data_IF_180780382598
#
_entry.id   IF_180780382598
#
_cell.length_a   1.000
_cell.length_b   1.000
_cell.length_c   1.000
_cell.angle_alpha   90.00
_cell.angle_beta   90.00
_cell.angle_gamma   90.00
#
_symmetry.space_group_name_H-M   'P 1'
#
loop_
_entity.id
_entity.type
_entity.pdbx_description
1 polymer ?
#
# COMPACT_ATOMS: atom_id res chain seq x y z
N UNK A 1 4.06 2.94 9.70
CA UNK A 1 2.99 3.77 9.40
C UNK A 1 1.68 3.32 10.29
N UNK A 2 1.69 1.55 11.03
CA UNK A 2 0.78 1.08 11.58
C UNK A 2 1.06 1.80 13.22
N UNK A 3 1.78 1.97 13.12
CA UNK A 3 2.34 3.06 14.51
C UNK A 3 1.81 4.28 14.61
N UNK A 4 1.97 4.83 13.42
CA UNK A 4 1.03 6.53 13.39
C UNK A 4 -0.70 6.38 13.23
N UNK A 5 -0.74 5.26 12.87
CA UNK A 5 -2.53 4.72 12.54
C UNK A 5 -3.31 4.77 14.24
N UNK A 6 -1.41 3.65 15.20
CA UNK A 6 -2.07 3.56 16.84
C UNK A 6 -2.08 4.93 17.63
N UNK A 7 -0.79 5.92 17.32
CA UNK A 7 -0.81 6.83 17.37
C UNK A 7 -2.04 7.69 17.23
N UNK A 8 -2.44 7.64 16.06
CA UNK A 8 -3.97 8.71 16.11
C UNK A 8 -5.26 8.05 16.50
N UNK A 9 -4.97 7.10 17.47
CA UNK A 9 -6.15 6.72 17.88
C UNK A 9 -6.94 5.21 17.69
N UNK A 10 -6.48 4.46 16.62
CA UNK A 10 -6.90 3.14 16.25
C UNK A 10 -6.18 2.18 17.18
N UNK A 11 -7.29 1.40 17.39
CA UNK A 11 -6.73 0.40 18.10
C UNK A 11 -5.61 -0.42 18.20
N UNK A 12 -4.33 -1.06 18.27
CA UNK A 12 -3.89 -1.81 17.65
C UNK A 12 -4.19 -3.13 17.38
N UNK A 13 -5.16 -3.28 17.89
CA UNK A 13 -5.77 -4.84 17.77
C UNK A 13 -6.53 -5.07 16.07
N UNK A 14 -6.92 -4.20 16.37
CA UNK A 14 -8.09 -4.11 14.65
C UNK A 14 -6.71 -3.27 14.07
N UNK A 15 -5.20 -3.59 13.88
CA UNK A 15 -4.12 -3.01 12.69
C UNK A 15 -3.63 -3.81 12.23
N UNK A 16 -3.85 -4.63 11.03
CA UNK A 16 -2.95 -5.45 10.58
C UNK A 16 -2.04 -5.20 9.41
N UNK A 17 -0.35 -5.21 9.50
CA UNK A 17 0.56 -4.44 8.83
C UNK A 17 1.09 -6.25 7.83
N UNK A 18 1.14 -5.65 7.03
CA UNK A 18 2.10 -6.84 6.00
C UNK A 18 2.65 -5.85 5.12
N UNK A 19 3.64 -6.91 5.04
CA UNK A 19 4.61 -6.07 4.00
C UNK A 19 4.10 -7.02 2.28
N UNK A 20 3.88 -6.20 1.41
CA UNK A 20 3.46 -7.07 0.25
C UNK A 20 4.72 -7.16 -0.93
N UNK A 21 5.57 -6.12 -0.75
CA UNK A 21 6.61 -5.98 -1.94
C UNK A 21 6.05 -5.89 -3.49
N UNK A 22 6.58 -6.82 -4.07
CA UNK A 22 6.01 -6.31 -5.50
C UNK A 22 5.10 -7.49 -6.01
N UNK A 23 4.66 -8.09 -4.81
CA UNK A 23 4.06 -8.71 -5.57
C UNK A 23 2.29 -8.78 -5.92
N UNK A 24 1.93 -7.28 -5.64
CA UNK A 24 1.03 -6.49 -5.91
C UNK A 24 1.37 -5.14 -6.92
N UNK A 25 2.05 -5.50 -8.07
CA UNK A 25 3.23 -4.74 -9.25
C UNK A 25 1.61 -4.00 -10.13
N UNK A 26 1.81 -3.01 -10.01
CA UNK A 26 0.55 -2.14 -10.94
C UNK A 26 1.10 -1.90 -12.26
N UNK A 27 2.66 -2.02 -12.45
CA UNK A 27 3.15 -1.15 -13.52
C UNK A 27 3.26 -2.26 -14.94
N UNK A 28 3.37 -3.48 -14.49
CA UNK A 28 3.49 -4.97 -15.49
C UNK A 28 4.38 -4.99 -16.13
N UNK A 29 4.71 -4.74 -17.49
CA UNK A 29 5.44 -4.47 -18.56
C UNK A 29 5.84 -2.94 -18.93
N UNK A 30 5.71 -2.08 -18.18
CA UNK A 30 5.07 -0.70 -18.94
C UNK A 30 6.79 0.07 -19.06
N UNK A 31 7.38 -0.46 -17.83
CA UNK A 31 8.81 0.19 -17.40
C UNK A 31 9.89 -0.26 -18.20
N UNK A 32 9.65 -1.64 -18.62
CA UNK A 32 10.86 -2.56 -19.48
C UNK A 32 11.25 -2.36 -20.31
N UNK A 33 11.03 -0.90 -21.28
CA UNK A 33 11.87 -0.89 -21.88
C UNK A 33 13.21 0.64 -21.44
N UNK A 34 12.77 0.98 -20.41
CA UNK A 34 13.36 2.08 -19.76
C UNK A 34 15.12 1.29 -19.20
N UNK A 35 15.67 1.72 -20.14
CA UNK A 35 17.23 1.48 -19.29
C UNK A 35 18.23 1.97 -18.51
N UNK A 36 17.21 3.40 -18.88
CA UNK A 36 18.44 4.39 -17.80
C UNK A 36 18.21 4.21 -16.28
N UNK A 37 18.36 4.32 -15.59
CA UNK A 37 18.25 4.08 -13.88
C UNK A 37 18.09 4.53 -13.22
N UNK A 38 18.19 6.46 -13.13
CA UNK A 38 17.04 7.25 -13.15
C UNK A 38 15.88 7.30 -13.98
N UNK A 39 15.47 6.90 -14.82
CA UNK A 39 14.41 6.88 -15.67
C UNK A 39 13.75 5.91 -14.91
N UNK A 40 14.05 4.48 -14.83
CA UNK A 40 13.42 3.58 -14.26
C UNK A 40 13.31 3.44 -13.06
N UNK A 41 13.76 4.39 -11.96
CA UNK A 41 13.26 4.62 -10.52
C UNK A 41 11.77 5.52 -10.58
N UNK A 42 11.65 6.51 -11.54
CA UNK A 42 10.78 7.66 -12.21
C UNK A 42 9.60 6.82 -12.29
N UNK A 43 9.72 5.87 -13.31
CA UNK A 43 8.72 5.17 -14.03
C UNK A 43 8.32 4.06 -12.60
N UNK A 44 9.04 3.75 -12.28
CA UNK A 44 8.25 2.47 -11.44
C UNK A 44 8.10 3.03 -9.62
N UNK A 45 8.11 4.59 -9.92
CA UNK A 45 7.34 4.95 -8.27
C UNK A 45 6.39 4.98 -8.07
N UNK A 46 5.48 4.49 -9.07
CA UNK A 46 4.05 4.25 -8.52
C UNK A 46 4.10 3.13 -7.34
N UNK A 47 4.72 2.01 -7.96
CA UNK A 47 5.01 0.68 -6.73
C UNK A 47 5.21 0.82 -5.38
N UNK A 48 6.26 1.84 -4.66
CA UNK A 48 6.25 2.00 -4.11
C UNK A 48 5.50 3.20 -3.13
N UNK A 49 4.51 2.16 -2.56
CA UNK A 49 2.76 2.24 -2.24
C UNK A 49 2.58 1.77 -1.09
N UNK A 50 1.75 2.15 0.01
CA UNK A 50 1.56 1.54 0.74
C UNK A 50 0.03 1.67 0.84
N UNK A 51 -0.82 0.88 0.87
CA UNK A 51 -2.37 0.51 0.89
C UNK A 51 -2.85 0.22 2.12
N UNK A 52 -3.92 1.21 2.52
CA UNK A 52 -4.54 0.94 3.72
C UNK A 52 -6.22 0.37 3.02
N UNK A 53 -6.06 -0.87 3.80
CA UNK A 53 -7.81 -1.34 3.24
C UNK A 53 -8.47 -1.57 4.57
N UNK A 54 -9.93 -0.65 4.82
CA UNK A 54 -10.46 -0.23 5.89
C UNK A 54 -11.48 -1.37 5.95
N UNK A 55 -11.94 -1.83 6.74
CA UNK A 55 -13.08 -3.12 6.63
C UNK A 55 -14.09 -2.72 7.56
N UNK A 56 -15.35 -2.44 7.75
CA UNK A 56 -16.07 -2.57 8.65
C UNK A 56 -17.77 -3.25 8.54
N UNK A 57 -18.52 -3.78 9.85
CA UNK A 57 -19.62 -3.88 9.50
C UNK A 57 -20.74 -3.27 9.28
N UNK A 58 -21.91 -3.28 8.52
CA UNK A 58 -23.01 -2.18 8.41
C UNK A 58 -23.64 -2.60 9.56
N UNK A 59 -23.88 -1.51 10.99
CA UNK A 59 -24.95 -2.17 11.97
C UNK A 59 -26.00 -1.70 11.46
N UNK A 60 -27.19 -2.45 11.45
CA UNK A 60 -28.86 -2.77 10.75
C UNK A 60 -28.86 -2.17 12.13
N UNK A 61 -29.65 -1.45 12.32
CA UNK A 61 -30.24 -0.90 13.55
C UNK A 61 -31.93 -1.35 12.85
N UNK A 62 -32.40 -2.32 13.75
CA UNK A 62 -33.71 -2.35 13.28
C UNK A 62 -34.97 -1.84 14.15
#
# INVERSE_FOLDING_TARGET
MAEALSDSGISPANINARGMGISDAMTGSQCDGVHQRDALIDCLSPERRVDINVRGESAYVF
#
